data_IF_458874614305
#
_entry.id   IF_458874614305
#
_cell.length_a   1.000
_cell.length_b   1.000
_cell.length_c   1.000
_cell.angle_alpha   90.00
_cell.angle_beta   90.00
_cell.angle_gamma   90.00
#
_symmetry.space_group_name_H-M   'P 1'
#
loop_
_entity.id
_entity.type
_entity.pdbx_description
1 polymer ?
#
# COMPACT_ATOMS: atom_id res chain seq x y z
N UNK A 1 3.31 -5.72 -21.66
CA UNK A 1 3.35 -4.86 -20.05
C UNK A 1 3.77 -6.32 -18.78
N UNK A 2 3.61 -7.19 -19.09
CA UNK A 2 4.32 -8.26 -18.14
C UNK A 2 5.47 -8.29 -18.41
N UNK A 3 6.31 -8.00 -20.23
CA UNK A 3 7.24 -8.23 -20.58
C UNK A 3 8.23 -7.11 -20.23
N UNK A 4 7.33 -5.93 -19.53
CA UNK A 4 7.94 -4.60 -19.64
C UNK A 4 8.61 -4.50 -17.90
N UNK A 5 7.44 -5.31 -17.03
CA UNK A 5 7.65 -5.43 -15.82
C UNK A 5 8.65 -6.28 -15.24
N UNK A 6 8.56 -7.66 -15.82
CA UNK A 6 9.50 -8.49 -15.18
C UNK A 6 10.87 -8.97 -16.01
N UNK A 7 11.83 -9.10 -16.10
CA UNK A 7 13.28 -8.81 -16.86
C UNK A 7 13.16 -10.60 -16.90
N UNK A 8 12.46 -11.50 -15.99
CA UNK A 8 13.02 -12.72 -16.36
C UNK A 8 11.80 -13.40 -17.19
N UNK A 9 12.51 -14.25 -18.07
CA UNK A 9 11.80 -15.01 -19.29
C UNK A 9 10.58 -16.56 -18.49
N UNK A 10 11.00 -16.93 -17.01
CA UNK A 10 10.25 -17.70 -16.54
C UNK A 10 9.24 -16.83 -15.76
N UNK A 11 9.58 -16.11 -15.13
CA UNK A 11 8.53 -15.09 -14.55
C UNK A 11 7.71 -14.39 -15.38
N UNK A 12 7.60 -13.57 -16.56
CA UNK A 12 7.16 -13.41 -17.30
C UNK A 12 5.75 -14.80 -17.78
N UNK A 13 6.23 -15.94 -18.70
CA UNK A 13 5.44 -17.02 -18.47
C UNK A 13 4.89 -17.41 -17.07
N UNK A 14 5.44 -17.29 -16.03
CA UNK A 14 4.25 -17.44 -15.11
C UNK A 14 3.21 -17.00 -14.93
N UNK A 15 2.97 -15.35 -15.41
CA UNK A 15 2.06 -14.49 -15.07
C UNK A 15 1.64 -14.61 -16.35
N UNK A 16 1.90 -15.12 -17.72
CA UNK A 16 0.98 -15.58 -18.76
C UNK A 16 0.31 -16.66 -18.66
N UNK A 17 0.49 -17.43 -18.22
CA UNK A 17 0.04 -18.68 -17.63
C UNK A 17 -0.77 -18.78 -16.21
N UNK A 18 -0.67 -18.10 -15.97
CA UNK A 18 -1.44 -18.17 -14.48
C UNK A 18 -2.79 -17.76 -14.68
N UNK A 19 -3.68 -17.90 -14.05
CA UNK A 19 -5.54 -17.86 -13.78
C UNK A 19 -5.29 -16.16 -14.24
N UNK A 20 -6.78 -16.11 -14.87
CA UNK A 20 -7.13 -14.60 -15.58
C UNK A 20 -5.97 -13.53 -15.54
N UNK A 21 -4.78 -14.21 -16.76
CA UNK A 21 -3.93 -13.28 -17.22
C UNK A 21 -4.71 -12.08 -17.72
N UNK A 22 -5.09 -11.96 -18.65
CA UNK A 22 -6.25 -11.06 -19.41
C UNK A 22 -7.02 -9.79 -18.37
N UNK A 23 -7.36 -10.39 -17.40
CA UNK A 23 -8.10 -9.33 -16.11
C UNK A 23 -6.79 -8.74 -15.84
N UNK A 24 -5.99 -9.47 -15.11
CA UNK A 24 -4.82 -8.78 -14.31
C UNK A 24 -3.76 -7.75 -15.32
N UNK A 25 -3.72 -8.32 -16.67
CA UNK A 25 -2.81 -6.93 -17.15
C UNK A 25 -3.72 -5.92 -17.44
N UNK A 26 -4.78 -6.06 -17.95
CA UNK A 26 -5.86 -5.13 -18.01
C UNK A 26 -6.16 -3.91 -16.63
N UNK A 27 -6.30 -4.68 -15.44
CA UNK A 27 -5.86 -3.72 -14.53
C UNK A 27 -5.04 -3.10 -14.21
N UNK A 28 -3.88 -3.63 -14.58
CA UNK A 28 -2.27 -2.99 -14.52
C UNK A 28 -1.95 -2.02 -15.12
N UNK A 29 -2.45 -2.59 -16.68
CA UNK A 29 -2.81 -0.87 -17.75
C UNK A 29 -3.05 0.23 -17.39
N UNK A 30 -4.21 -0.23 -16.72
CA UNK A 30 -5.32 1.00 -16.07
C UNK A 30 -4.40 1.62 -15.05
N UNK A 31 -3.42 1.26 -14.33
CA UNK A 31 -2.55 1.73 -12.68
C UNK A 31 -1.77 2.49 -13.59
N UNK A 32 -1.01 1.89 -14.57
CA UNK A 32 -0.03 2.60 -15.54
C UNK A 32 -0.84 4.02 -16.10
N UNK A 33 -1.71 3.82 -16.76
CA UNK A 33 -2.56 5.17 -17.11
C UNK A 33 -2.59 5.87 -16.12
N UNK A 34 -3.00 5.91 -15.21
CA UNK A 34 -3.37 6.46 -13.94
C UNK A 34 -2.15 7.11 -13.13
N UNK A 35 -0.52 6.67 -13.50
CA UNK A 35 0.89 7.45 -13.78
C UNK A 35 1.65 6.50 -12.22
N UNK A 36 0.90 5.32 -11.91
CA UNK A 36 1.47 4.59 -11.24
C UNK A 36 3.12 4.33 -11.21
N UNK A 37 4.09 4.41 -10.34
CA UNK A 37 5.38 3.58 -10.39
C UNK A 37 5.32 2.31 -10.86
N UNK A 38 6.66 1.96 -11.41
CA UNK A 38 7.03 0.73 -11.80
C UNK A 38 7.20 -0.37 -10.58
N UNK A 39 7.55 0.50 -9.41
CA UNK A 39 7.75 -0.85 -8.07
C UNK A 39 6.57 -0.64 -7.98
N UNK A 40 5.32 0.20 -7.85
CA UNK A 40 4.00 -0.32 -7.45
C UNK A 40 3.48 -1.42 -8.33
N UNK A 41 3.49 -1.02 -9.91
CA UNK A 41 3.01 -2.01 -10.58
C UNK A 41 3.46 -3.78 -10.61
N UNK A 42 4.98 -3.59 -10.19
CA UNK A 42 5.45 -4.78 -10.10
C UNK A 42 4.93 -5.55 -9.23
N UNK A 43 5.01 -4.95 -7.69
CA UNK A 43 4.73 -5.42 -6.71
C UNK A 43 2.67 -5.70 -6.78
N UNK A 44 1.97 -5.27 -7.47
CA UNK A 44 0.88 -5.27 -7.63
C UNK A 44 0.41 -6.63 -8.40
N UNK A 45 1.52 -6.94 -9.63
CA UNK A 45 1.20 -7.90 -10.35
C UNK A 45 1.75 -9.09 -9.70
N UNK A 46 2.63 -9.16 -8.78
CA UNK A 46 2.92 -10.12 -7.86
C UNK A 46 1.37 -10.40 -7.44
N UNK A 47 1.01 -9.80 -6.55
CA UNK A 47 -0.23 -9.61 -5.58
C UNK A 47 -1.70 -10.16 -6.46
N UNK A 48 -1.73 -9.79 -7.45
CA UNK A 48 -2.88 -10.00 -8.41
C UNK A 48 -2.49 -11.29 -8.96
N UNK A 49 -1.31 -12.07 -9.15
CA UNK A 49 -1.00 -13.66 -9.22
C UNK A 49 -1.72 -14.49 -8.64
N UNK A 50 -1.41 -13.97 -6.75
CA UNK A 50 -1.87 -14.83 -5.71
C UNK A 50 -3.00 -14.69 -5.75
N UNK A 51 -3.70 -13.46 -5.70
CA UNK A 51 -5.16 -13.53 -5.56
C UNK A 51 -6.04 -13.81 -6.43
N UNK A 52 -5.54 -14.05 -7.82
CA UNK A 52 -6.27 -15.16 -8.75
C UNK A 52 -6.13 -16.73 -8.70
N UNK A 53 -4.95 -16.74 -7.73
CA UNK A 53 -4.71 -18.91 -7.36
C UNK A 53 -5.74 -19.13 -6.50
N UNK A 54 -6.32 -17.73 -5.43
CA UNK A 54 -6.76 -17.95 -4.44
C UNK A 54 -8.10 -17.61 -3.94
N UNK A 55 -8.74 -16.74 -5.28
CA UNK A 55 -10.30 -16.58 -5.54
C UNK A 55 -10.69 -17.24 -6.89
N UNK A 56 -11.80 -17.42 -6.84
CA UNK A 56 -11.90 -17.91 -7.82
C UNK A 56 -13.20 -17.09 -8.74
N UNK A 57 -12.49 -16.65 -9.68
CA UNK A 57 -12.96 -15.54 -10.47
C UNK A 57 -13.71 -16.05 -11.81
N UNK A 58 -13.95 -17.36 -12.01
CA UNK A 58 -14.58 -17.90 -13.22
C UNK A 58 -15.86 -17.72 -13.32
N UNK A 59 -16.14 -17.36 -14.50
CA UNK A 59 -17.44 -17.34 -15.13
C UNK A 59 -17.97 -15.89 -14.60
N UNK A 60 -17.31 -15.03 -14.47
CA UNK A 60 -17.96 -13.82 -14.23
C UNK A 60 -18.69 -13.59 -12.81
N UNK A 61 -18.74 -14.65 -11.96
CA UNK A 61 -19.16 -14.23 -10.39
C UNK A 61 -18.36 -12.83 -9.50
N UNK A 62 -19.41 -12.92 -8.82
CA UNK A 62 -19.09 -11.53 -8.15
C UNK A 62 -18.73 -12.40 -6.44
N UNK A 63 -17.53 -11.98 -6.19
CA UNK A 63 -16.63 -12.34 -4.46
C UNK A 63 -17.53 -11.21 -3.81
N UNK A 64 -17.75 -12.51 -2.16
CA UNK A 64 -17.77 -11.39 -0.98
C UNK A 64 -16.67 -11.10 -0.24
N UNK A 65 -17.37 -9.92 0.49
CA UNK A 65 -15.75 -9.51 1.23
C UNK A 65 -15.66 -10.88 2.45
N UNK A 66 -15.98 -11.19 2.98
CA UNK A 66 -16.38 -12.17 3.89
C UNK A 66 -15.07 -13.32 2.96
N UNK A 67 -14.86 -13.68 1.53
CA UNK A 67 -14.20 -14.26 0.91
C UNK A 67 -12.96 -13.80 0.15
N UNK A 68 -13.02 -12.42 0.89
CA UNK A 68 -11.38 -11.48 0.22
C UNK A 68 -10.99 -11.55 1.80
N UNK A 69 -11.52 -11.27 2.83
CA UNK A 69 -11.07 -11.56 4.08
C UNK A 69 -10.75 -13.23 4.37
N UNK A 70 -11.34 -14.06 4.12
CA UNK A 70 -10.66 -15.63 4.30
C UNK A 70 -9.37 -15.98 3.32
N UNK A 71 -9.26 -15.20 2.00
CA UNK A 71 -8.28 -15.70 1.20
C UNK A 71 -7.28 -15.15 1.52
N UNK A 72 -7.52 -13.66 1.96
CA UNK A 72 -6.04 -13.04 2.75
C UNK A 72 -5.58 -13.76 4.22
N UNK A 73 -6.03 -13.74 4.96
CA UNK A 73 -6.19 -14.57 6.27
C UNK A 73 -5.44 -15.66 5.90
N UNK A 74 -5.96 -16.88 4.72
CA UNK A 74 -5.00 -17.84 4.09
C UNK A 74 -3.64 -17.51 4.01
N UNK A 75 -3.53 -16.52 3.14
CA UNK A 75 -1.92 -16.05 2.62
C UNK A 75 -1.24 -15.51 3.64
N UNK A 76 -1.72 -14.98 4.46
CA UNK A 76 -0.75 -14.53 5.89
C UNK A 76 -0.17 -15.49 6.61
N UNK A 77 -1.19 -16.57 6.68
CA UNK A 77 -0.72 -17.47 7.60
C UNK A 77 0.69 -18.38 6.45
N UNK A 78 0.07 -18.61 4.95
CA UNK A 78 0.82 -19.26 3.72
C UNK A 78 2.59 -18.65 3.79
N UNK A 79 2.35 -17.46 3.84
CA UNK A 79 3.64 -16.70 3.86
C UNK A 79 4.57 -16.82 5.64
N UNK A 80 3.52 -16.78 6.24
CA UNK A 80 4.13 -16.95 7.80
C UNK A 80 5.18 -18.24 8.06
N UNK A 81 4.32 -19.27 7.15
CA UNK A 81 5.06 -20.82 7.28
C UNK A 81 6.06 -20.62 6.85
N UNK A 82 6.37 -20.28 5.94
CA UNK A 82 7.04 -20.04 4.87
C UNK A 82 8.90 -19.17 4.97
N UNK A 83 8.48 -18.37 6.31
CA UNK A 83 9.73 -17.80 6.84
C UNK A 83 9.67 -16.74 5.83
N UNK A 84 8.57 -16.25 5.20
CA UNK A 84 9.23 -15.05 4.08
C UNK A 84 8.70 -13.97 4.34
N UNK A 85 7.83 -13.85 5.31
CA UNK A 85 7.31 -12.47 6.08
C UNK A 85 7.58 -12.27 7.07
N UNK A 86 8.02 -10.82 7.35
CA UNK A 86 8.33 -10.21 8.75
C UNK A 86 7.32 -10.24 9.60
N UNK A 87 5.85 -10.18 8.85
CA UNK A 87 4.93 -10.18 9.82
C UNK A 87 3.48 -10.25 8.98
N UNK A 88 2.72 -11.36 9.62
CA UNK A 88 1.28 -11.89 8.91
C UNK A 88 0.33 -10.53 8.51
N UNK A 89 0.69 -9.99 9.37
CA UNK A 89 -0.59 -8.69 9.13
C UNK A 89 -0.16 -7.58 7.78
N UNK A 90 0.72 -7.61 7.47
CA UNK A 90 1.27 -6.59 6.23
C UNK A 90 0.99 -7.34 4.78
N UNK A 91 0.89 -8.62 4.58
CA UNK A 91 0.95 -9.30 3.38
C UNK A 91 -0.71 -9.49 3.88
N UNK A 92 -1.37 -10.01 4.72
CA UNK A 92 -3.14 -9.80 4.89
C UNK A 92 -3.69 -8.87 4.18
N UNK A 93 -2.90 -7.02 4.40
CA UNK A 93 -3.51 -5.97 4.36
C UNK A 93 -3.34 -5.78 2.75
N UNK A 94 -1.94 -5.78 2.48
CA UNK A 94 -1.96 -5.65 1.09
C UNK A 94 -2.96 -6.58 -0.03
N UNK A 95 -2.81 -8.02 0.22
CA UNK A 95 -3.93 -8.55 -0.35
C UNK A 95 -5.37 -8.41 -0.55
N UNK A 96 -6.20 -8.03 0.86
CA UNK A 96 -7.35 -7.46 0.67
C UNK A 96 -7.11 -6.57 0.07
N UNK A 97 -6.36 -5.16 0.22
CA UNK A 97 -6.70 -3.87 -0.42
C UNK A 97 -6.34 -3.91 -1.78
N UNK A 98 -5.81 -5.07 -2.67
CA UNK A 98 -5.31 -5.01 -3.66
C UNK A 98 -6.50 -5.83 -4.40
N UNK A 99 -6.89 -7.11 -3.91
CA UNK A 99 -7.95 -7.69 -4.38
C UNK A 99 -9.22 -6.90 -4.12
N UNK A 100 -9.75 -6.13 -3.40
CA UNK A 100 -10.90 -5.18 -3.44
C UNK A 100 -10.77 -4.21 -4.31
N UNK A 101 -9.82 -3.47 -4.37
CA UNK A 101 -9.64 -2.80 -5.49
C UNK A 101 -9.33 -3.39 -6.85
N UNK A 102 -8.99 -4.80 -7.33
CA UNK A 102 -9.07 -5.02 -8.48
C UNK A 102 -10.41 -5.88 -8.71
N UNK A 103 -11.42 -6.54 -7.82
CA UNK A 103 -12.40 -7.15 -8.33
C UNK A 103 -13.82 -5.47 -8.56
N UNK A 104 -13.61 -4.70 -7.48
CA UNK A 104 -14.61 -3.33 -7.95
C UNK A 104 -14.00 -2.46 -9.19
N UNK A 105 -12.38 -2.47 -9.70
CA UNK A 105 -12.29 -2.73 -10.89
C UNK A 105 -12.55 -3.28 -11.95
N UNK A 106 -13.43 -4.84 -11.70
CA UNK A 106 -13.73 -5.68 -12.72
C UNK A 106 -15.20 -5.79 -12.55
N UNK A 107 -16.36 -4.79 -11.84
CA UNK A 107 -17.14 -5.34 -11.29
C UNK A 107 -17.85 -6.34 -11.01
N UNK A 108 -16.87 -7.09 -10.14
CA UNK A 108 -16.84 -8.61 -9.54
C UNK A 108 -16.75 -8.73 -8.20
N UNK A 109 -16.70 -7.41 -7.37
CA UNK A 109 -17.33 -7.55 -5.96
C UNK A 109 -18.50 -7.41 -5.77
N UNK A 110 -18.80 -8.48 -4.79
CA UNK A 110 -20.64 -8.67 -4.87
C UNK A 110 -20.21 -7.68 -3.23
N UNK A 111 -20.91 -6.07 -3.73
CA UNK A 111 -21.10 -5.87 -2.51
C UNK A 111 -22.30 -5.75 -2.21
N UNK A 112 -22.34 -5.61 -0.42
CA UNK A 112 -23.54 -6.43 0.29
C UNK A 112 -24.54 -5.52 -0.51
N UNK A 113 -25.52 -5.76 -0.66
CA UNK A 113 -26.75 -5.27 -1.04
C UNK A 113 -27.32 -4.22 0.37
N UNK A 114 -27.18 -2.84 -0.43
CA UNK A 114 -26.97 -1.42 0.05
C UNK A 114 -27.66 -1.39 1.71
N UNK A 115 -26.66 -2.17 2.39
CA UNK A 115 -26.45 -2.36 4.28
C UNK A 115 -26.82 -0.54 4.08
N UNK A 116 -28.18 -0.12 4.75
CA UNK A 116 -28.15 1.36 5.02
C UNK A 116 -26.55 2.39 4.56
N UNK A 117 -26.96 3.21 4.04
CA UNK A 117 -26.02 4.10 2.88
C UNK A 117 -25.03 4.33 4.21
N UNK A 118 -23.36 4.12 3.43
CA UNK A 118 -23.05 3.66 4.33
C UNK A 118 -22.27 5.38 5.24
N UNK A 119 -22.22 5.11 6.09
CA UNK A 119 -22.75 6.32 7.00
C UNK A 119 -20.92 7.29 6.68
N UNK A 120 -21.30 8.85 6.26
CA UNK A 120 -20.44 9.27 5.65
C UNK A 120 -19.45 9.23 4.31
N UNK A 121 -20.31 8.59 3.29
CA UNK A 121 -20.04 8.20 1.93
C UNK A 121 -19.76 9.76 0.92
N UNK A 122 -20.67 10.51 1.17
CA UNK A 122 -20.75 11.71 0.55
C UNK A 122 -19.86 12.52 0.74
N UNK A 123 -19.45 12.55 2.36
CA UNK A 123 -18.04 13.18 3.09
C UNK A 123 -16.66 12.77 2.64
N UNK A 124 -16.66 11.60 2.50
CA UNK A 124 -15.50 10.79 1.83
C UNK A 124 -15.37 11.10 0.38
N UNK A 125 -16.58 11.64 -0.74
CA UNK A 125 -16.68 11.62 -2.29
C UNK A 125 -15.95 12.57 -1.82
N UNK A 126 -16.68 13.76 -1.20
CA UNK A 126 -15.73 15.21 -1.45
C UNK A 126 -14.89 15.50 -1.00
N UNK A 127 -14.47 14.68 0.24
CA UNK A 127 -12.75 14.91 0.47
C UNK A 127 -11.68 14.69 -0.68
N UNK A 128 -12.58 13.35 -1.40
CA UNK A 128 -11.55 12.89 -2.46
C UNK A 128 -11.71 13.80 -4.15
N UNK A 129 -12.39 14.34 -4.52
CA UNK A 129 -13.00 15.28 -5.16
C UNK A 129 -11.95 16.55 -5.06
N UNK A 130 -12.08 17.24 -3.30
CA UNK A 130 -10.92 18.16 -3.21
C UNK A 130 -10.32 17.60 -3.05
N UNK A 131 -8.94 16.45 -2.92
CA UNK A 131 -7.80 16.10 -3.20
C UNK A 131 -7.32 16.05 -4.35
N UNK A 132 -8.89 15.87 -5.37
CA UNK A 132 -8.03 15.14 -7.24
C UNK A 132 -7.86 16.91 -7.39
N UNK A 133 -9.13 17.72 -7.40
CA UNK A 133 -9.43 19.16 -7.79
C UNK A 133 -8.11 19.82 -7.30
N UNK A 134 -7.63 20.12 -6.11
CA UNK A 134 -6.89 21.10 -5.78
C UNK A 134 -5.46 20.53 -5.54
N UNK A 135 -5.04 19.35 -5.61
CA UNK A 135 -3.69 19.02 -5.51
C UNK A 135 -3.35 18.15 -6.78
N UNK A 136 -4.24 18.08 -7.73
CA UNK A 136 -3.73 16.95 -8.66
C UNK A 136 -3.12 15.61 -8.26
N UNK A 137 -3.52 15.04 -6.96
CA UNK A 137 -3.50 13.84 -6.69
C UNK A 137 -3.34 12.66 -7.67
N UNK A 138 -2.66 11.67 -7.97
CA UNK A 138 -3.03 10.79 -9.20
C UNK A 138 -4.45 9.55 -8.33
N UNK A 139 -4.61 9.17 -9.25
CA UNK A 139 -5.80 8.15 -8.91
C UNK A 139 -5.09 7.23 -7.83
N UNK A 140 -4.09 6.63 -8.01
CA UNK A 140 -3.64 5.78 -7.06
C UNK A 140 -3.71 6.05 -5.60
N UNK A 141 -3.28 7.49 -5.83
CA UNK A 141 -2.84 8.06 -4.62
C UNK A 141 -4.31 8.27 -3.83
N UNK A 142 -5.45 8.53 -4.38
CA UNK A 142 -7.05 9.24 -4.29
C UNK A 142 -7.67 7.92 -3.89
N UNK A 143 -7.18 6.67 -4.19
CA UNK A 143 -8.09 5.64 -3.81
C UNK A 143 -7.47 4.89 -2.59
N UNK A 144 -6.03 5.17 -2.48
CA UNK A 144 -5.65 4.52 -1.19
C UNK A 144 -5.61 5.68 0.00
N UNK A 145 -5.73 7.18 -0.25
CA UNK A 145 -6.35 8.17 1.27
C UNK A 145 -7.98 7.65 1.13
N UNK A 146 -9.03 7.19 0.55
CA UNK A 146 -9.87 6.87 0.78
C UNK A 146 -10.08 5.86 1.28
N UNK A 147 -9.55 4.78 1.10
CA UNK A 147 -9.23 3.69 2.01
C UNK A 147 -9.14 3.93 3.17
N UNK A 148 -7.69 4.72 3.42
CA UNK A 148 -7.37 5.16 4.66
C UNK A 148 -8.81 6.09 5.81
N UNK A 149 -9.42 6.78 4.96
CA UNK A 149 -10.47 7.28 5.31
C UNK A 149 -11.70 6.04 5.69
N UNK A 150 -11.72 5.33 4.86
CA UNK A 150 -13.57 4.35 4.86
C UNK A 150 -12.82 3.46 6.04
N UNK A 151 -11.44 3.24 6.19
CA UNK A 151 -11.11 2.38 7.25
C UNK A 151 -10.87 2.85 8.76
N UNK A 152 -10.94 3.93 8.70
CA UNK A 152 -11.43 4.99 10.34
C UNK A 152 -12.81 4.73 10.37
N UNK A 153 -13.67 5.18 9.72
CA UNK A 153 -14.97 5.44 9.97
C UNK A 153 -15.56 4.31 9.97
N UNK A 154 -15.35 2.87 9.33
CA UNK A 154 -15.71 2.24 9.92
C UNK A 154 -15.16 1.31 11.01
N UNK A 155 -14.33 1.51 11.60
CA UNK A 155 -14.07 1.36 12.80
C UNK A 155 -14.39 2.11 13.76
N UNK A 156 -14.79 3.13 14.11
CA UNK A 156 -15.64 4.41 15.04
C UNK A 156 -16.96 3.31 14.90
N UNK A 157 -17.47 2.74 13.98
CA UNK A 157 -18.49 2.10 14.64
C UNK A 157 -19.95 2.59 14.28
N UNK A 158 -21.43 3.03 14.11
CA UNK A 158 -22.42 3.01 14.06
C UNK A 158 -22.88 4.27 15.19
N UNK A 159 -22.26 3.98 16.01
CA UNK A 159 -22.01 4.97 17.84
C UNK A 159 -21.46 6.44 17.39
N UNK A 160 -20.98 6.74 16.28
CA UNK A 160 -19.97 7.68 15.49
C UNK A 160 -20.88 8.17 14.14
N UNK A 161 -21.63 8.01 14.21
CA UNK A 161 -22.66 8.42 13.07
C UNK A 161 -22.50 9.99 12.55
N UNK A 162 -21.94 10.98 13.71
CA UNK A 162 -21.91 11.68 12.85
C UNK A 162 -20.02 12.23 12.66
N UNK A 163 -19.77 12.91 11.55
CA UNK A 163 -18.17 13.49 11.90
C UNK A 163 -18.27 14.41 13.55
N UNK A 164 -19.29 14.91 13.48
CA UNK A 164 -18.99 15.98 15.10
C UNK A 164 -18.99 15.53 15.79
N UNK A 165 -19.01 14.18 16.05
CA UNK A 165 -18.87 13.77 17.27
C UNK A 165 -17.55 13.00 17.45
N UNK A 166 -16.65 13.19 16.23
CA UNK A 166 -15.92 12.37 16.35
C UNK A 166 -14.96 13.00 17.18
N UNK A 167 -13.62 12.74 18.36
CA UNK A 167 -12.81 13.05 18.66
C UNK A 167 -11.16 13.12 18.36
N UNK A 168 -10.23 13.59 18.57
CA UNK A 168 -9.29 14.00 18.66
C UNK A 168 -8.59 12.45 19.50
N UNK A 169 -9.08 11.52 20.56
CA UNK A 169 -8.83 10.66 21.37
C UNK A 169 -9.52 9.41 20.42
N UNK A 170 -10.47 9.78 19.91
CA UNK A 170 -10.88 8.06 18.26
C UNK A 170 -10.01 7.99 17.21
N UNK A 171 -9.13 9.41 17.14
CA UNK A 171 -7.99 9.30 15.70
C UNK A 171 -6.95 8.42 16.84
N UNK A 172 -6.76 8.73 17.86
CA UNK A 172 -5.44 8.32 18.76
C UNK A 172 -5.67 6.77 19.24
N UNK A 173 -7.31 6.14 19.40
CA UNK A 173 -7.25 4.88 19.19
C UNK A 173 -7.54 3.97 18.21
N UNK A 174 -7.63 4.70 17.63
CA UNK A 174 -7.58 4.13 16.01
C UNK A 174 -6.30 3.77 15.64
N UNK A 175 -5.70 4.70 15.34
CA UNK A 175 -4.09 4.75 14.78
C UNK A 175 -3.69 3.58 16.26
N UNK A 176 -3.41 3.74 17.56
CA UNK A 176 -2.80 2.80 18.49
C UNK A 176 -3.26 1.29 18.11
N UNK A 177 -4.05 0.82 17.80
CA UNK A 177 -5.01 -0.45 17.30
C UNK A 177 -4.62 -0.67 16.15
N UNK A 178 -4.09 0.21 14.85
CA UNK A 178 -3.38 -0.45 13.41
C UNK A 178 -1.99 -0.44 13.87
N UNK A 179 -1.44 0.89 14.97
CA UNK A 179 -0.10 -0.08 15.22
C UNK A 179 0.09 -0.98 16.04
N UNK A 180 -0.51 -1.17 16.99
CA UNK A 180 -0.92 -2.59 17.72
C UNK A 180 -1.02 -3.77 16.96
N UNK A 181 -1.85 -3.42 15.38
CA UNK A 181 -2.11 -4.29 14.52
C UNK A 181 -1.51 -4.82 13.43
N UNK A 182 0.18 -4.38 13.49
CA UNK A 182 0.79 -4.80 13.00
C UNK A 182 1.48 -3.48 11.85
N UNK A 183 0.73 -2.31 11.89
CA UNK A 183 1.29 -1.16 10.95
C UNK A 183 2.47 -0.64 11.10
N UNK A 184 3.53 -0.79 10.19
CA UNK A 184 4.80 -0.17 10.51
C UNK A 184 4.77 1.94 10.89
N UNK A 185 5.40 2.27 11.51
CA UNK A 185 5.40 3.49 11.88
C UNK A 185 5.66 4.53 10.21
N UNK A 186 5.58 4.27 8.89
CA UNK A 186 5.33 5.06 8.18
C UNK A 186 3.97 4.73 7.45
N UNK A 187 3.40 3.27 7.74
CA UNK A 187 2.10 3.28 7.41
C UNK A 187 1.36 4.13 8.93
N UNK A 188 1.61 4.13 9.73
CA UNK A 188 0.68 4.62 10.92
C UNK A 188 0.93 6.72 10.79
N UNK A 189 2.30 6.64 10.45
CA UNK A 189 2.79 8.23 10.13
C UNK A 189 1.78 8.62 9.34
N UNK A 190 1.40 7.83 7.39
CA UNK A 190 1.24 7.99 6.17
C UNK A 190 -0.51 8.26 6.83
N UNK A 191 -1.15 7.30 7.64
CA UNK A 191 -2.49 6.64 7.64
C UNK A 191 -3.05 8.55 8.63
N UNK A 192 -1.89 9.01 9.56
CA UNK A 192 -1.67 10.30 10.33
C UNK A 192 -1.95 11.29 9.32
N UNK A 193 -1.09 11.56 8.49
CA UNK A 193 -1.31 12.37 7.72
C UNK A 193 -2.60 12.85 6.55
N UNK A 194 -3.05 11.77 6.19
CA UNK A 194 -4.35 11.65 5.29
C UNK A 194 -5.45 12.14 6.56
N UNK A 195 -5.58 11.54 7.94
CA UNK A 195 -6.66 11.81 8.22
C UNK A 195 -6.62 13.59 8.56
N UNK A 196 -5.75 13.33 9.11
CA UNK A 196 -5.46 15.00 9.16
C UNK A 196 -5.83 16.19 8.01
N UNK A 197 -5.60 15.50 6.82
CA UNK A 197 -6.04 16.23 5.60
C UNK A 197 -7.29 16.27 5.71
N UNK A 198 -8.24 14.98 6.26
CA UNK A 198 -9.33 15.40 5.90
C UNK A 198 -10.22 16.16 6.86
N UNK A 199 -9.80 16.08 7.80
CA UNK A 199 -10.29 17.13 9.26
C UNK A 199 -10.28 18.06 9.13
N UNK A 200 -8.98 18.75 8.53
CA UNK A 200 -8.92 19.62 7.59
C UNK A 200 -9.77 20.56 6.45
N UNK A 201 -10.40 19.38 5.49
CA UNK A 201 -11.11 19.25 4.89
C UNK A 201 -12.32 19.34 5.77
N UNK A 202 -13.10 18.42 6.37
CA UNK A 202 -14.60 18.47 7.37
C UNK A 202 -14.31 19.88 7.92
N UNK A 203 -13.35 20.34 8.53
CA UNK A 203 -14.01 21.71 9.03
C UNK A 203 -13.70 22.53 8.38
N UNK A 204 -13.54 23.16 7.00
CA UNK A 204 -14.07 24.05 6.12
C UNK A 204 -15.13 23.26 5.55
N UNK A 205 -15.93 22.07 5.73
CA UNK A 205 -17.22 22.33 5.08
C UNK A 205 -18.07 22.29 6.39
N UNK A 206 -17.48 22.42 7.22
CA UNK A 206 -17.90 22.82 8.61
C UNK A 206 -18.81 21.35 9.49
N UNK A 207 -18.35 20.05 9.46
CA UNK A 207 -18.37 19.17 9.68
C UNK A 207 -17.62 18.19 10.69
N UNK A 208 -17.46 19.35 10.96
CA UNK A 208 -16.63 19.24 12.63
C UNK A 208 -16.12 20.35 13.33
N UNK A 209 -15.72 20.06 14.80
CA UNK A 209 -15.16 21.06 15.50
C UNK A 209 -13.60 21.41 14.90
N UNK A 210 -13.64 22.86 15.25
CA UNK A 210 -12.02 22.80 14.77
C UNK A 210 -11.25 22.64 15.79
N UNK A 211 -10.04 22.25 15.19
CA UNK A 211 -8.67 21.73 15.95
C UNK A 211 -8.38 20.70 15.79
N UNK A 212 -9.02 19.67 14.96
CA UNK A 212 -9.16 18.22 15.47
C UNK A 212 -7.78 17.84 14.16
N UNK A 213 -7.80 18.21 13.01
CA UNK A 213 -6.23 18.40 12.20
C UNK A 213 -5.33 18.96 12.99
N UNK A 214 -5.76 20.01 13.91
CA UNK A 214 -4.49 20.19 14.47
C UNK A 214 -3.59 19.33 15.41
N UNK A 215 -4.27 18.60 16.48
CA UNK A 215 -4.50 18.05 17.67
C UNK A 215 -3.73 16.10 17.22
N UNK A 216 -4.07 16.08 15.58
CA UNK A 216 -3.64 14.26 15.31
C UNK A 216 -1.90 14.58 15.27
N UNK A 217 -1.52 13.94 16.18
CA UNK A 217 0.12 14.01 16.50
C UNK A 217 0.31 12.59 14.77
N UNK A 218 1.08 12.59 14.44
CA UNK A 218 1.91 12.01 13.32
C UNK A 218 3.54 11.74 13.98
N UNK A 219 3.70 10.17 14.00
CA UNK A 219 5.12 9.49 14.47
C UNK A 219 5.83 10.52 13.82
N UNK A 220 6.57 11.00 14.39
CA UNK A 220 7.88 11.55 13.69
C UNK A 220 8.89 10.32 12.97
N UNK A 221 9.00 10.00 11.56
CA UNK A 221 10.14 9.52 10.87
C UNK A 221 10.86 9.97 10.45
N UNK A 222 12.38 9.46 10.96
CA UNK A 222 13.53 10.18 10.52
C UNK A 222 13.97 9.18 9.36
N UNK A 223 14.46 10.75 8.85
CA UNK A 223 14.63 10.81 7.35
C UNK A 223 15.84 9.06 6.95
N UNK A 224 16.38 8.66 7.75
CA UNK A 224 17.14 7.22 7.53
C UNK A 224 16.56 6.14 8.27
N UNK A 225 15.60 6.34 8.69
CA UNK A 225 14.72 4.78 9.42
C UNK A 225 15.09 3.30 8.62
N UNK A 226 15.00 3.82 7.13
CA UNK A 226 14.97 2.79 6.46
C UNK A 226 16.32 2.60 5.72
N UNK A 227 17.13 2.99 6.47
CA UNK A 227 18.25 2.01 6.03
C UNK A 227 18.77 0.71 6.21
N UNK A 228 18.55 -0.23 5.50
CA UNK A 228 18.76 -1.50 5.88
C UNK A 228 20.19 -1.34 6.74
N UNK A 229 20.21 -2.29 8.05
CA UNK A 229 21.19 -2.20 8.91
C UNK A 229 22.45 -3.02 8.30
N UNK A 230 23.32 -2.66 7.15
CA UNK A 230 24.75 -2.94 6.26
C UNK A 230 25.19 -4.17 7.21
N UNK A 231 25.14 -5.08 5.54
CA UNK A 231 25.59 -6.62 6.20
C UNK A 231 26.56 -6.95 7.00
N UNK A 232 26.70 -7.45 8.32
CA UNK A 232 27.98 -7.45 8.96
C UNK A 232 28.72 -8.15 8.54
N UNK A 233 29.69 -7.94 7.64
CA UNK A 233 30.70 -8.30 6.93
C UNK A 233 31.71 -9.00 8.09
N UNK A 234 31.49 -10.42 7.75
CA UNK A 234 32.46 -11.31 8.60
C UNK A 234 33.64 -10.92 7.90
N UNK A 235 34.74 -10.43 9.16
CA UNK A 235 36.24 -10.42 8.72
C UNK A 235 36.72 -11.39 8.35
N UNK A 236 36.57 -11.43 6.34
CA UNK A 236 37.74 -12.41 5.97
C UNK A 236 38.95 -11.46 5.38
N UNK A 237 39.65 -11.00 6.18
CA UNK A 237 41.35 -11.31 5.56
C UNK A 237 41.86 -12.19 5.09
N UNK A 238 42.20 -12.33 3.79
CA UNK A 238 42.48 -13.13 3.00
C UNK A 238 42.56 -12.64 1.75
N UNK A 239 43.54 -12.47 0.86
CA UNK A 239 44.26 -12.58 -0.90
C UNK A 239 43.18 -12.23 -1.55
N UNK A 240 43.59 -10.51 -2.45
CA UNK A 240 42.98 -10.44 -3.52
C UNK A 240 45.07 -10.10 -3.98
N UNK A 241 45.44 -11.05 -4.50
CA UNK A 241 46.65 -10.70 -4.74
C UNK A 241 46.34 -9.84 -6.60
N UNK A 242 46.55 -8.97 -6.83
CA UNK A 242 46.06 -8.22 -7.81
C UNK A 242 47.87 -8.60 -8.70
N UNK A 243 47.49 -8.98 -9.88
CA UNK A 243 48.55 -8.84 -10.82
C UNK A 243 47.87 -7.91 -12.21
N UNK A 244 48.29 -6.57 -11.97
CA UNK A 244 48.55 -5.68 -12.55
C UNK A 244 49.92 -4.98 -12.77
N UNK A 245 50.26 -5.25 -14.14
CA UNK A 245 51.33 -4.64 -14.53
C UNK A 245 51.23 -2.85 -15.22
N UNK A 246 51.72 -2.15 -14.31
CA UNK A 246 51.73 -1.03 -14.39
C UNK A 246 52.97 -0.80 -15.16
N UNK A 247 52.18 0.56 -16.44
CA UNK A 247 53.92 1.08 -17.13
C UNK A 247 54.48 2.66 -16.27
N UNK A 248 56.08 2.45 -16.62
CA UNK A 248 57.04 3.41 -16.03
C UNK A 248 56.26 5.11 -16.70
N UNK A 249 55.89 5.77 -15.10
CA UNK A 249 56.11 7.17 -15.37
C UNK A 249 57.81 7.38 -14.50
N UNK A 250 58.72 7.74 -14.75
CA UNK A 250 59.66 7.99 -14.02
C UNK A 250 59.62 9.90 -13.94
N UNK A 251 59.41 9.78 -12.32
CA UNK A 251 59.49 11.66 -11.84
C UNK A 251 61.11 11.96 -12.26
N UNK A 252 61.29 13.34 -12.35
CA UNK A 252 62.48 13.85 -12.78
C UNK A 252 62.52 15.01 -11.41
N UNK A 253 63.61 14.33 -10.91
CA UNK A 253 64.17 15.35 -10.01
C UNK A 253 65.33 16.07 -10.37
N UNK A 254 65.35 17.42 -10.36
CA UNK A 254 66.26 18.56 -10.42
C UNK A 254 67.17 18.33 -9.46
N UNK A 255 68.51 18.29 -9.46
CA UNK A 255 69.61 19.53 -8.94
C UNK A 255 71.18 19.16 -9.33
N UNK A 256 72.07 19.85 -9.41
CA UNK A 256 73.16 20.40 -10.21
C UNK A 256 74.39 19.69 -11.04
#
# INVERSE_FOLDING_TARGET
MFEDLFAYPKVVARHHNGPEASKRLRYLKHLADQGAARETLLRTARELLVIAERLDLSGGRCVRQAEIDAAAQSWARYQHARNRAWGEKWSRRLFHDVAAAWLCFLGQLDEPAPNEPKVHCEKVDDFIAYQHDERGLSASTLANQRWQVETFLEHLGVEKSSIADITVADVDAFLNVKARGGWSRVSVATSAHVLRAFFRHAQRRQWCCAGIAAAIDAPRLFREEALPMGPAWPMSSGSLRARGTGPRVTSVTTRF
#
